data_IF_510148268893
#
_entry.id   IF_510148268893
#
_cell.length_a   1.000
_cell.length_b   1.000
_cell.length_c   1.000
_cell.angle_alpha   90.00
_cell.angle_beta   90.00
_cell.angle_gamma   90.00
#
_symmetry.space_group_name_H-M   'P 1'
#
loop_
_entity.id
_entity.type
_entity.pdbx_description
1 polymer ?
#
# COMPACT_ATOMS: atom_id res chain seq x y z
N UNK A 1 -29.95 13.84 -40.19
CA UNK A 1 -30.29 15.28 -39.84
C UNK A 1 -30.25 15.20 -38.55
N UNK A 2 -29.76 14.10 -37.51
CA UNK A 2 -30.01 14.25 -36.05
C UNK A 2 -28.88 13.99 -35.32
N UNK A 3 -27.43 14.94 -35.40
CA UNK A 3 -26.12 14.47 -34.91
C UNK A 3 -26.15 16.33 -34.33
N UNK A 4 -26.48 16.65 -34.05
CA UNK A 4 -26.27 17.95 -33.59
C UNK A 4 -27.14 19.10 -32.11
N UNK A 5 -27.23 18.01 -31.63
CA UNK A 5 -27.87 18.78 -30.20
C UNK A 5 -27.96 18.41 -28.87
N UNK A 6 -26.72 17.22 -28.52
CA UNK A 6 -26.18 16.75 -27.28
C UNK A 6 -25.10 17.57 -26.66
N UNK A 7 -24.44 18.30 -27.50
CA UNK A 7 -22.93 19.29 -27.13
C UNK A 7 -23.02 20.39 -26.33
N UNK A 8 -24.24 20.68 -25.61
CA UNK A 8 -24.38 21.80 -24.71
C UNK A 8 -24.60 21.76 -22.98
N UNK A 9 -24.08 20.48 -22.29
CA UNK A 9 -24.51 20.09 -21.04
C UNK A 9 -23.29 19.75 -21.03
N UNK A 10 -21.94 19.50 -21.73
CA UNK A 10 -20.92 19.03 -21.26
C UNK A 10 -19.68 19.98 -20.67
N UNK A 11 -20.11 21.63 -21.21
CA UNK A 11 -19.23 23.09 -20.77
C UNK A 11 -19.34 22.63 -19.23
N UNK A 12 -20.31 22.19 -18.48
CA UNK A 12 -20.51 22.70 -17.08
C UNK A 12 -19.99 21.61 -16.13
N UNK A 13 -19.63 20.30 -16.48
CA UNK A 13 -18.76 19.23 -15.54
C UNK A 13 -17.20 19.39 -15.68
N UNK A 14 -16.98 20.57 -16.88
CA UNK A 14 -15.55 20.61 -17.26
C UNK A 14 -14.78 21.81 -16.76
N UNK A 15 -15.57 22.73 -16.17
CA UNK A 15 -15.57 23.95 -15.62
C UNK A 15 -15.20 23.83 -14.20
N UNK A 16 -16.03 23.35 -14.01
CA UNK A 16 -15.81 22.64 -12.50
C UNK A 16 -15.02 21.43 -12.14
N UNK A 17 -14.76 20.75 -12.90
CA UNK A 17 -13.45 19.91 -12.73
C UNK A 17 -11.85 20.64 -12.75
N UNK A 18 -12.02 21.79 -13.44
CA UNK A 18 -10.41 22.17 -13.98
C UNK A 18 -10.74 23.61 -12.75
N UNK A 19 -11.64 24.04 -11.86
CA UNK A 19 -11.65 24.37 -10.91
C UNK A 19 -11.67 24.09 -9.63
N UNK A 20 -12.28 22.29 -8.98
CA UNK A 20 -11.15 21.08 -8.26
C UNK A 20 -10.04 21.77 -8.31
N UNK A 21 -9.58 20.92 -9.44
CA UNK A 21 -7.69 21.30 -10.60
C UNK A 21 -6.80 22.44 -10.12
N UNK A 22 -7.78 23.49 -10.58
CA UNK A 22 -7.44 24.63 -10.20
C UNK A 22 -7.42 25.46 -8.27
N UNK A 23 -8.07 24.90 -7.79
CA UNK A 23 -7.52 25.11 -5.82
C UNK A 23 -7.29 24.56 -5.35
N UNK A 24 -6.72 22.65 -5.74
CA UNK A 24 -5.88 22.04 -5.35
C UNK A 24 -4.53 22.56 -5.52
N UNK A 25 -4.54 22.80 -6.72
CA UNK A 25 -2.90 23.32 -6.77
C UNK A 25 -2.66 24.57 -6.01
N UNK A 26 -3.70 25.47 -5.80
CA UNK A 26 -4.09 26.64 -4.87
C UNK A 26 -2.97 26.53 -3.25
N UNK A 27 -4.20 25.65 -3.20
CA UNK A 27 -3.80 25.18 -1.58
C UNK A 27 -2.33 24.68 -1.92
N UNK A 28 -1.82 23.80 -2.58
CA UNK A 28 -0.40 23.23 -2.48
C UNK A 28 0.71 24.15 -2.78
N UNK A 29 0.49 25.29 -3.43
CA UNK A 29 0.97 25.93 -4.12
C UNK A 29 1.41 27.34 -3.27
N UNK A 30 0.10 27.61 -2.32
CA UNK A 30 0.45 28.46 -1.31
C UNK A 30 1.10 27.40 0.02
N UNK A 31 2.65 27.84 -0.72
CA UNK A 31 3.65 27.46 0.08
C UNK A 31 3.73 27.75 1.78
N UNK A 32 3.22 26.73 2.28
CA UNK A 32 3.52 26.37 3.90
C UNK A 32 4.43 26.47 4.07
N UNK A 33 4.89 27.44 5.01
CA UNK A 33 6.56 26.63 5.78
C UNK A 33 6.84 25.73 6.38
N UNK A 34 7.61 25.39 6.14
CA UNK A 34 8.41 24.13 6.48
C UNK A 34 8.38 24.49 8.22
N UNK A 35 7.96 25.20 8.88
CA UNK A 35 7.15 25.10 10.06
C UNK A 35 5.58 25.35 10.50
N UNK A 36 5.09 25.61 9.56
CA UNK A 36 3.68 25.26 8.92
C UNK A 36 3.35 24.08 9.08
N UNK A 37 4.42 23.41 8.26
CA UNK A 37 4.09 21.81 8.10
C UNK A 37 4.33 20.75 8.75
N UNK A 38 5.11 21.34 9.70
CA UNK A 38 5.60 20.37 10.94
C UNK A 38 4.86 20.66 12.30
N UNK A 39 3.94 22.25 12.44
CA UNK A 39 2.66 22.15 13.36
C UNK A 39 1.60 21.75 13.53
N UNK A 40 1.31 21.21 11.39
CA UNK A 40 -0.13 20.55 10.74
C UNK A 40 0.35 19.31 11.55
N UNK A 41 1.54 18.71 10.76
CA UNK A 41 1.88 17.13 10.88
C UNK A 41 1.52 16.96 12.38
N UNK A 42 1.81 17.95 13.60
CA UNK A 42 2.29 17.67 14.97
C UNK A 42 0.58 17.45 15.79
N UNK A 43 0.05 17.97 15.04
CA UNK A 43 -1.80 18.21 15.61
C UNK A 43 -2.41 17.34 14.98
N UNK A 44 -1.87 15.83 13.81
CA UNK A 44 -2.99 15.12 13.47
C UNK A 44 -2.45 13.60 14.68
N UNK A 45 -3.66 13.36 14.96
CA UNK A 45 -3.45 12.17 16.22
C UNK A 45 -3.15 11.08 15.74
N UNK A 46 -2.08 10.56 16.32
CA UNK A 46 -1.34 9.46 15.85
C UNK A 46 -1.73 8.18 15.94
N UNK A 47 -2.85 7.84 16.61
CA UNK A 47 -3.96 6.53 16.07
C UNK A 47 -5.57 7.65 17.06
N UNK A 48 -5.67 6.07 17.46
CA UNK A 48 -6.96 5.72 18.13
C UNK A 48 -7.30 6.47 19.47
N UNK A 49 -7.39 7.83 20.00
CA UNK A 49 -7.96 8.22 21.38
C UNK A 49 -8.44 7.27 22.29
N UNK A 50 -9.51 6.78 21.84
CA UNK A 50 -10.03 5.24 22.55
C UNK A 50 -10.51 4.27 21.86
N UNK A 51 -10.29 3.26 22.40
CA UNK A 51 -10.52 1.79 22.28
C UNK A 51 -9.91 1.55 20.83
N UNK A 52 -7.91 1.85 20.88
CA UNK A 52 -7.41 0.87 20.30
C UNK A 52 -6.70 -0.30 21.07
N UNK A 53 -7.47 -1.74 21.23
CA UNK A 53 -7.02 -2.81 21.46
C UNK A 53 -5.97 -3.29 20.62
N UNK A 54 -4.77 -4.11 21.68
CA UNK A 54 -3.68 -4.80 20.71
C UNK A 54 -3.60 -6.26 21.60
N UNK A 55 -4.27 -6.95 22.09
CA UNK A 55 -4.84 -8.05 22.90
C UNK A 55 -3.91 -8.87 22.27
N UNK A 56 -3.92 -9.58 20.93
CA UNK A 56 -3.09 -10.55 20.50
C UNK A 56 -1.45 -10.23 20.09
N UNK A 57 -1.35 -9.06 19.61
CA UNK A 57 -0.66 -8.21 19.55
C UNK A 57 0.46 -8.35 20.69
N UNK A 58 -0.02 -8.02 21.65
CA UNK A 58 1.00 -7.66 22.65
C UNK A 58 1.47 -8.77 23.23
N UNK A 59 1.21 -10.30 23.04
CA UNK A 59 1.70 -11.45 23.18
C UNK A 59 2.75 -12.12 23.25
N UNK A 60 3.81 -12.66 23.88
CA UNK A 60 5.45 -12.18 24.17
C UNK A 60 5.42 -13.38 23.22
N UNK A 61 5.20 -13.84 23.14
CA UNK A 61 5.49 -14.63 21.25
C UNK A 61 5.23 -14.33 20.19
N UNK A 62 4.85 -13.47 20.08
CA UNK A 62 4.81 -12.55 18.65
C UNK A 62 5.46 -11.10 18.66
N UNK A 63 6.25 -11.18 20.01
CA UNK A 63 7.42 -10.01 20.31
C UNK A 63 7.90 -9.93 18.82
N UNK A 64 8.74 -10.89 18.32
CA UNK A 64 10.13 -11.46 17.13
C UNK A 64 8.95 -10.86 15.93
N UNK A 65 7.67 -11.81 15.58
CA UNK A 65 6.60 -11.04 14.46
C UNK A 65 6.67 -9.05 14.24
N UNK A 66 6.31 -8.36 15.63
CA UNK A 66 6.58 -6.87 15.71
C UNK A 66 7.80 -6.49 15.82
N UNK A 67 8.92 -7.23 15.56
CA UNK A 67 10.42 -6.50 15.33
C UNK A 67 10.57 -5.89 16.85
N UNK A 68 9.98 -6.66 18.14
CA UNK A 68 10.37 -5.78 19.48
C UNK A 68 10.12 -4.62 19.39
N UNK A 69 9.17 -4.27 18.85
CA UNK A 69 8.36 -2.78 18.60
C UNK A 69 6.99 -2.98 19.15
N UNK A 70 6.47 -1.99 19.90
CA UNK A 70 5.27 -2.07 20.16
C UNK A 70 4.74 -0.76 19.54
N UNK A 71 5.16 0.21 18.27
CA UNK A 71 5.04 1.37 18.25
C UNK A 71 4.46 1.03 16.63
N UNK A 72 4.10 -0.39 16.25
CA UNK A 72 3.57 -0.09 15.08
C UNK A 72 2.41 -1.72 15.21
N UNK A 73 2.05 -1.71 16.06
CA UNK A 73 0.79 -3.03 16.41
C UNK A 73 -0.45 -2.97 15.75
N UNK A 74 -1.13 -3.89 15.14
CA UNK A 74 -2.65 -3.65 14.63
C UNK A 74 -3.66 -3.88 15.44
N UNK A 75 -4.19 -2.81 15.17
CA UNK A 75 -5.46 -3.01 16.17
C UNK A 75 -6.36 -4.32 16.21
N UNK A 76 -6.16 -5.04 17.48
CA UNK A 76 -7.26 -6.35 17.96
C UNK A 76 -8.70 -6.56 16.25
N UNK A 77 -9.48 -5.38 16.25
CA UNK A 77 -10.60 -5.10 15.25
C UNK A 77 -10.51 -5.57 13.92
N UNK A 78 -9.35 -4.76 13.19
CA UNK A 78 -9.24 -5.01 12.09
C UNK A 78 -7.71 -5.93 11.61
N UNK A 79 -7.21 -5.99 12.94
CA UNK A 79 -5.65 -7.50 12.36
C UNK A 79 -6.12 -8.30 11.49
N UNK A 80 -5.31 -8.53 10.60
CA UNK A 80 -5.51 -9.71 9.81
C UNK A 80 -5.08 -11.16 10.10
N UNK A 81 -6.58 -11.87 10.09
CA UNK A 81 -6.64 -13.12 11.06
C UNK A 81 -6.10 -14.50 10.16
N UNK A 82 -4.90 -14.58 10.42
CA UNK A 82 -4.30 -15.99 9.66
C UNK A 82 -5.31 -17.41 9.95
N UNK A 83 -5.15 -18.74 9.19
CA UNK A 83 -5.63 -19.28 9.84
C UNK A 83 -4.43 -19.75 10.05
N UNK A 84 -5.29 -20.38 11.70
CA UNK A 84 -4.40 -21.21 12.81
C UNK A 84 -3.89 -22.24 12.33
N UNK A 85 -2.30 -22.39 13.01
CA UNK A 85 -1.50 -23.87 12.63
C UNK A 85 -1.04 -23.80 14.23
N UNK A 86 -0.52 -25.43 14.41
CA UNK A 86 0.08 -25.86 15.32
C UNK A 86 1.14 -24.82 16.19
N UNK A 87 1.90 -23.81 15.10
CA UNK A 87 3.25 -22.82 15.00
C UNK A 87 2.54 -21.35 15.44
N UNK A 88 1.51 -21.32 14.96
CA UNK A 88 0.32 -19.61 15.36
C UNK A 88 -0.82 -20.02 15.25
N UNK A 89 -1.11 -20.39 17.26
CA UNK A 89 -2.78 -21.05 17.26
C UNK A 89 -3.69 -19.61 16.66
N UNK A 90 -2.75 -18.29 16.92
CA UNK A 90 -3.66 -17.33 17.16
C UNK A 90 -3.96 -16.50 15.49
N UNK A 91 -3.21 -17.16 14.65
CA UNK A 91 -3.37 -16.89 13.19
C UNK A 91 -3.12 -15.43 13.34
N UNK A 92 -1.89 -14.98 14.17
CA UNK A 92 -1.27 -13.85 13.88
C UNK A 92 -0.23 -13.62 12.71
N UNK A 93 -0.02 -12.39 12.22
CA UNK A 93 0.51 -11.50 11.56
C UNK A 93 0.73 -10.22 11.85
N UNK A 94 1.71 -9.33 11.94
CA UNK A 94 1.55 -7.82 12.51
C UNK A 94 1.18 -7.30 10.71
N UNK A 95 0.00 -7.17 10.52
CA UNK A 95 -0.54 -6.73 9.35
C UNK A 95 -2.50 -5.95 9.66
N UNK A 96 -2.77 -5.09 9.35
CA UNK A 96 -4.27 -4.52 8.99
C UNK A 96 -4.69 -4.20 8.00
N UNK A 97 -6.24 -4.44 8.11
CA UNK A 97 -7.41 -4.02 7.33
C UNK A 97 -7.42 -2.90 7.02
N UNK A 98 -7.16 -1.71 5.61
CA UNK A 98 -7.28 -0.51 5.39
C UNK A 98 -8.35 -0.61 4.56
N UNK A 99 -9.47 0.19 5.04
CA UNK A 99 -10.41 0.19 3.79
C UNK A 99 -10.37 2.16 3.87
N UNK A 100 -10.46 2.64 2.61
CA UNK A 100 -10.68 3.83 2.07
C UNK A 100 -11.66 4.41 1.29
N UNK A 101 -12.30 5.38 1.66
CA UNK A 101 -13.82 5.51 0.20
C UNK A 101 -13.44 7.03 -0.23
N UNK A 102 -13.29 7.26 -1.39
CA UNK A 102 -12.64 7.80 -2.62
C UNK A 102 -14.24 8.23 -3.13
N UNK A 103 -14.88 9.74 -3.19
CA UNK A 103 -16.38 9.39 -3.63
C UNK A 103 -17.36 8.40 -3.31
N UNK A 104 -17.13 7.60 -4.37
CA UNK A 104 -18.60 6.53 -4.48
C UNK A 104 -17.72 5.58 -4.48
N UNK A 105 -16.50 5.25 -4.44
CA UNK A 105 -15.27 4.12 -4.56
C UNK A 105 -14.95 3.77 -3.24
N UNK A 106 -14.66 2.58 -2.57
CA UNK A 106 -14.26 2.07 -1.78
C UNK A 106 -12.69 1.38 -2.52
N UNK A 107 -11.35 1.64 -1.79
CA UNK A 107 -10.29 1.00 -1.89
C UNK A 107 -10.06 0.57 -0.21
N UNK A 108 -9.35 -0.92 -0.69
CA UNK A 108 -8.99 -2.04 0.91
C UNK A 108 -7.52 -2.42 0.19
N UNK A 109 -6.78 -1.99 1.33
CA UNK A 109 -5.73 -2.48 1.46
C UNK A 109 -5.24 -3.64 2.92
N UNK A 110 -4.20 -4.10 3.01
CA UNK A 110 -3.40 -4.72 4.04
C UNK A 110 -2.01 -3.98 4.10
N UNK A 111 -2.01 -3.65 5.17
CA UNK A 111 -0.56 -3.21 5.38
C UNK A 111 0.44 -4.10 6.55
N UNK A 112 1.32 -4.80 5.91
CA UNK A 112 1.58 -5.44 6.64
C UNK A 112 3.47 -5.15 7.28
N UNK A 113 4.04 -5.36 8.43
CA UNK A 113 5.08 -5.62 8.85
C UNK A 113 5.98 -6.68 8.06
N UNK A 114 6.80 -6.48 7.36
CA UNK A 114 7.93 -7.65 6.81
C UNK A 114 9.35 -7.29 7.21
N UNK A 115 9.62 -7.97 8.56
CA UNK A 115 10.84 -7.71 9.28
C UNK A 115 12.30 -7.81 7.99
N UNK A 116 13.07 -7.07 8.72
CA UNK A 116 14.66 -7.30 7.63
C UNK A 116 15.09 -8.64 8.40
N UNK A 117 14.82 -9.78 7.50
CA UNK A 117 15.55 -10.73 7.35
C UNK A 117 17.05 -11.01 7.17
N UNK A 118 17.72 -11.25 8.09
CA UNK A 118 19.32 -11.29 8.20
C UNK A 118 19.85 -12.76 7.03
N UNK A 119 19.83 -13.33 6.58
CA UNK A 119 20.36 -14.77 6.65
C UNK A 119 21.13 -14.87 7.29
N UNK A 120 20.57 -16.26 7.84
CA UNK A 120 21.36 -16.61 9.60
C UNK A 120 22.60 -17.28 8.59
N UNK A 121 23.75 -17.65 9.63
CA UNK A 121 24.63 -18.42 8.99
C UNK A 121 23.86 -19.37 9.03
N UNK A 122 24.11 -20.39 7.99
CA UNK A 122 23.09 -21.50 7.57
C UNK A 122 21.99 -21.72 6.41
N UNK A 123 21.62 -20.20 5.65
CA UNK A 123 21.26 -20.43 4.55
C UNK A 123 19.40 -20.34 5.23
N UNK A 124 19.01 -20.45 6.73
CA UNK A 124 17.37 -19.98 7.21
C UNK A 124 17.39 -18.39 6.98
N UNK A 125 16.39 -17.98 6.50
CA UNK A 125 15.79 -16.72 6.84
C UNK A 125 15.82 -16.28 8.25
N UNK A 126 16.42 -15.22 8.95
CA UNK A 126 16.28 -14.74 10.65
C UNK A 126 14.66 -14.04 10.66
N UNK A 127 14.14 -14.24 9.64
CA UNK A 127 12.93 -13.84 9.95
C UNK A 127 12.00 -14.60 10.40
N UNK A 128 12.36 -15.89 11.48
CA UNK A 128 11.57 -16.18 12.30
C UNK A 128 10.11 -17.02 11.44
N UNK A 129 9.84 -17.53 10.56
CA UNK A 129 9.31 -17.87 9.71
C UNK A 129 7.80 -16.74 9.42
N UNK A 130 8.27 -15.54 9.08
CA UNK A 130 7.28 -14.31 8.43
C UNK A 130 7.09 -14.51 7.27
N UNK A 131 8.86 -14.76 6.77
CA UNK A 131 8.10 -14.86 4.97
C UNK A 131 7.29 -15.96 4.64
N UNK A 132 6.92 -17.27 5.39
CA UNK A 132 5.49 -17.86 5.14
C UNK A 132 4.49 -17.19 5.42
N UNK A 133 4.33 -16.56 6.36
CA UNK A 133 3.32 -15.52 6.94
C UNK A 133 2.83 -14.64 5.71
N UNK A 134 3.58 -13.81 5.22
CA UNK A 134 3.57 -12.95 4.18
C UNK A 134 2.31 -13.60 2.91
N UNK A 135 3.04 -14.68 2.30
CA UNK A 135 2.39 -15.41 1.01
C UNK A 135 1.39 -16.39 1.79
N UNK A 136 1.13 -16.17 3.12
CA UNK A 136 0.01 -16.51 3.78
C UNK A 136 -1.64 -15.91 3.78
N UNK A 137 -0.42 -14.53 4.19
CA UNK A 137 -1.03 -13.16 4.22
C UNK A 137 -2.10 -13.11 2.87
N UNK A 138 -1.19 -12.52 1.76
CA UNK A 138 -1.28 -12.47 0.66
C UNK A 138 -2.86 -13.41 -0.28
N UNK A 139 -2.32 -14.74 0.14
CA UNK A 139 -3.20 -15.65 -0.18
C UNK A 139 -4.50 -15.50 0.16
N UNK A 140 -4.51 -15.22 1.53
CA UNK A 140 -6.18 -15.48 2.52
C UNK A 140 -6.95 -13.96 2.19
N UNK A 141 -5.93 -12.92 2.16
CA UNK A 141 -6.70 -11.60 1.83
C UNK A 141 -6.75 -11.45 0.27
N UNK A 142 -6.59 -12.72 -0.11
CA UNK A 142 -6.49 -12.67 -1.79
C UNK A 142 -6.22 -11.42 -2.72
N UNK A 143 -4.86 -10.86 -2.40
CA UNK A 143 -4.11 -9.95 -2.29
C UNK A 143 -4.02 -10.02 -4.05
N UNK A 144 -4.12 -9.09 -5.06
CA UNK A 144 -4.02 -9.11 -6.69
C UNK A 144 -2.49 -8.52 -6.21
N UNK A 145 -1.95 -7.69 -5.60
CA UNK A 145 -1.11 -6.97 -5.58
C UNK A 145 -0.44 -6.68 -4.59
N UNK A 146 1.29 -6.66 -4.19
CA UNK A 146 1.96 -7.08 -3.17
C UNK A 146 3.14 -5.78 -3.87
N UNK A 147 2.83 -4.65 -3.08
CA UNK A 147 4.13 -3.66 -2.98
C UNK A 147 5.01 -3.49 -1.95
N UNK A 148 5.97 -3.78 -2.17
CA UNK A 148 7.42 -3.97 -0.85
C UNK A 148 7.94 -2.92 -1.19
N UNK A 149 8.01 -1.93 -0.47
CA UNK A 149 9.36 -0.41 0.09
C UNK A 149 10.52 -0.61 0.79
N UNK A 150 11.38 -0.66 0.38
CA UNK A 150 12.63 -0.05 0.74
C UNK A 150 13.95 -1.58 0.29
N UNK A 151 14.60 -2.03 1.91
CA UNK A 151 15.44 -3.21 1.04
C UNK A 151 14.51 -4.58 0.33
N UNK A 152 15.92 -5.27 -0.05
CA UNK A 152 14.90 -6.53 -1.10
C UNK A 152 14.42 -7.44 -0.27
N UNK A 153 13.16 -7.77 -0.79
CA UNK A 153 12.53 -8.56 -0.10
C UNK A 153 13.35 -10.46 -0.33
N UNK A 154 13.45 -11.03 1.36
CA UNK A 154 13.98 -11.95 1.13
C UNK A 154 13.11 -13.31 1.34
N UNK A 155 11.48 -12.96 1.02
CA UNK A 155 10.54 -13.58 1.10
C UNK A 155 10.69 -13.55 -0.72
N UNK A 156 10.98 -13.51 -1.73
CA UNK A 156 10.82 -13.48 -2.67
C UNK A 156 11.73 -14.19 -3.49
N UNK A 157 11.33 -15.34 -4.41
CA UNK A 157 12.52 -15.84 -5.51
C UNK A 157 13.26 -14.72 -6.27
N UNK A 158 14.22 -15.67 -6.78
CA UNK A 158 14.82 -14.85 -8.11
C UNK A 158 14.32 -15.22 -9.06
N UNK A 159 14.25 -14.39 -10.36
CA UNK A 159 13.79 -14.51 -11.62
C UNK A 159 13.92 -15.73 -12.43
N UNK A 160 12.80 -16.20 -12.18
CA UNK A 160 12.76 -17.61 -13.18
C UNK A 160 13.07 -18.54 -11.93
N UNK A 161 12.59 -18.05 -10.57
CA UNK A 161 13.15 -19.51 -9.84
C UNK A 161 11.74 -20.03 -8.98
N UNK A 162 11.88 -20.95 -8.18
CA UNK A 162 10.56 -21.15 -7.64
C UNK A 162 11.53 -21.76 -6.14
N UNK A 163 10.66 -21.04 -4.90
CA UNK A 163 10.79 -21.70 -4.08
C UNK A 163 9.74 -22.05 -2.81
N UNK A 164 10.01 -22.99 -1.61
CA UNK A 164 9.11 -22.90 -0.71
C UNK A 164 8.90 -22.25 0.62
N UNK A 165 8.10 -21.79 0.97
CA UNK A 165 7.71 -21.22 2.02
C UNK A 165 6.54 -21.74 2.86
N UNK A 166 7.21 -22.61 3.56
CA UNK A 166 5.63 -23.55 4.30
C UNK A 166 4.92 -24.71 3.19
N UNK A 167 3.83 -24.23 3.60
CA UNK A 167 3.01 -24.21 2.93
C UNK A 167 2.83 -24.35 1.57
N UNK A 168 3.38 -22.72 0.92
CA UNK A 168 2.63 -22.02 -0.29
C UNK A 168 4.32 -22.26 -1.59
N UNK A 169 4.37 -22.86 -2.88
CA UNK A 169 5.10 -22.49 -3.34
C UNK A 169 4.86 -21.46 -4.50
N UNK A 170 6.06 -20.72 -4.05
CA UNK A 170 6.45 -19.45 -4.40
C UNK A 170 7.15 -19.12 -5.73
N UNK A 171 6.52 -18.71 -7.26
CA UNK A 171 7.63 -19.25 -8.58
C UNK A 171 7.33 -17.51 -9.44
N UNK A 172 8.83 -17.13 -9.21
CA UNK A 172 8.62 -15.72 -9.83
C UNK A 172 8.63 -16.16 -11.28
N UNK A 173 8.10 -15.21 -12.35
CA UNK A 173 8.42 -14.35 -13.43
C UNK A 173 9.68 -14.27 -13.59
N UNK A 174 9.45 -13.38 -15.42
CA UNK A 174 11.36 -12.16 -15.01
C UNK A 174 10.34 -10.96 -14.89
N UNK A 175 11.14 -10.46 -13.82
CA UNK A 175 10.92 -9.09 -13.38
C UNK A 175 11.50 -7.94 -14.63
N UNK A 176 10.38 -7.37 -14.66
CA UNK A 176 10.70 -5.59 -15.35
C UNK A 176 11.46 -5.21 -14.31
N UNK A 177 12.50 -4.51 -14.65
CA UNK A 177 12.93 -3.82 -13.84
C UNK A 177 13.49 -2.20 -14.63
N UNK A 178 12.95 -1.38 -13.34
CA UNK A 178 13.08 -0.01 -13.87
C UNK A 178 14.30 0.50 -12.73
N UNK A 179 14.30 2.33 -13.34
CA UNK A 179 15.05 2.92 -12.07
C UNK A 179 15.17 3.31 -10.58
N UNK A 180 13.61 2.96 -10.18
CA UNK A 180 13.40 2.45 -8.98
C UNK A 180 13.16 1.41 -8.88
N UNK A 181 13.20 0.33 -8.90
CA UNK A 181 13.35 -1.22 -8.55
C UNK A 181 12.50 -2.04 -9.69
N UNK A 182 11.40 -2.51 -9.55
CA UNK A 182 11.14 -3.96 -10.32
C UNK A 182 9.46 -4.15 -10.13
N UNK A 183 9.38 -4.17 -10.94
CA UNK A 183 7.58 -5.04 -10.89
C UNK A 183 7.52 -6.91 -11.22
N UNK A 184 7.47 -7.60 -11.28
CA UNK A 184 7.22 -9.28 -11.70
C UNK A 184 5.86 -9.95 -11.48
N UNK A 185 5.54 -10.72 -12.29
CA UNK A 185 4.00 -11.71 -11.67
C UNK A 185 4.81 -12.56 -11.10
N UNK A 186 4.18 -12.75 -9.63
CA UNK A 186 4.07 -14.34 -9.16
C UNK A 186 3.23 -15.35 -9.01
N UNK A 187 3.68 -16.30 -9.01
CA UNK A 187 2.58 -17.18 -9.09
C UNK A 187 2.70 -18.56 -7.70
N UNK A 188 1.83 -18.06 -6.87
CA UNK A 188 1.84 -18.75 -5.32
C UNK A 188 0.68 -19.89 -5.46
N UNK A 189 1.23 -21.28 -5.16
CA UNK A 189 0.31 -22.25 -5.32
C UNK A 189 0.36 -22.99 -3.51
N UNK A 190 -0.54 -23.89 -3.19
CA UNK A 190 -1.26 -23.99 -2.22
C UNK A 190 -1.91 -25.75 -2.90
N UNK A 191 -1.10 -26.65 -2.57
CA UNK A 191 -1.94 -27.83 -2.85
C UNK A 191 -1.72 -28.18 -4.22
N UNK A 192 -3.32 -28.19 -4.60
CA UNK A 192 -3.69 -28.64 -6.10
C UNK A 192 -4.00 -26.59 -6.55
N UNK A 193 -3.87 -25.79 -5.59
CA UNK A 193 -4.57 -24.35 -6.22
C UNK A 193 -3.31 -23.40 -5.84
N UNK A 194 -3.62 -22.79 -7.17
CA UNK A 194 -2.36 -21.50 -7.66
C UNK A 194 -3.64 -20.53 -8.08
N UNK A 195 -2.98 -19.03 -7.59
CA UNK A 195 -3.28 -17.98 -7.91
C UNK A 195 -1.61 -16.96 -8.15
N UNK A 196 -1.97 -16.01 -8.92
CA UNK A 196 -1.04 -15.45 -9.63
C UNK A 196 -1.54 -13.57 -9.37
N UNK A 197 -0.33 -13.12 -8.59
CA UNK A 197 -1.00 -12.08 -8.50
C UNK A 197 1.01 -11.24 -8.91
N UNK A 198 0.55 -9.55 -8.33
CA UNK A 198 2.34 -9.10 -9.22
C UNK A 198 2.41 -8.57 -7.52
N UNK A 199 3.94 -8.56 -8.16
CA UNK A 199 4.95 -8.23 -6.59
C UNK A 199 5.88 -6.68 -7.11
N UNK A 200 5.49 -6.02 -6.58
CA UNK A 200 6.32 -4.58 -6.98
C UNK A 200 7.12 -4.49 -5.91
N UNK A 201 8.56 -4.13 -6.13
CA UNK A 201 9.35 -3.59 -5.28
C UNK A 201 9.89 -1.97 -5.36
N UNK A 202 10.13 -1.35 -4.07
CA UNK A 202 9.99 0.01 -4.41
C UNK A 202 11.49 0.03 -4.00
N UNK A 203 13.17 0.04 -4.59
CA UNK A 203 14.14 -0.55 -4.02
C UNK A 203 14.50 1.05 -3.81
N UNK A 204 14.85 1.76 -4.34
CA UNK A 204 15.12 3.53 -3.94
C UNK A 204 14.65 4.00 -2.51
N UNK A 205 14.68 3.15 -1.42
CA UNK A 205 14.46 4.03 -0.12
C UNK A 205 14.83 2.76 1.06
N UNK A 206 16.47 3.15 0.78
CA UNK A 206 17.22 2.60 1.89
C UNK A 206 17.06 2.92 3.29
N UNK A 207 16.88 2.18 4.37
CA UNK A 207 17.30 1.92 5.82
C UNK A 207 17.76 3.72 6.67
N UNK A 208 19.23 3.94 5.92
CA UNK A 208 19.77 5.41 6.37
C UNK A 208 18.76 6.88 6.13
N UNK A 209 17.27 6.54 4.85
CA UNK A 209 17.20 7.38 5.00
C UNK A 209 15.41 7.92 5.02
N UNK A 210 15.09 9.13 5.30
CA UNK A 210 13.84 9.17 5.89
C UNK A 210 12.91 9.27 4.69
N UNK A 211 12.98 9.58 3.71
CA UNK A 211 12.24 9.43 2.47
C UNK A 211 13.07 9.32 0.94
N UNK A 212 12.62 9.14 0.01
CA UNK A 212 13.21 8.45 -1.10
C UNK A 212 13.40 10.53 -2.02
N UNK A 213 15.07 10.35 -2.35
CA UNK A 213 15.81 11.26 -2.59
C UNK A 213 14.91 12.05 -4.36
N UNK A 214 14.10 10.84 -4.82
CA UNK A 214 13.81 11.31 -6.45
C UNK A 214 12.65 11.20 -6.17
N UNK A 215 11.38 12.16 -6.34
CA UNK A 215 10.01 12.13 -6.70
C UNK A 215 9.50 11.28 -7.94
N UNK A 216 10.20 12.19 -8.83
CA UNK A 216 9.51 11.48 -9.88
C UNK A 216 9.71 9.73 -9.93
N UNK A 217 10.81 9.17 -9.50
CA UNK A 217 11.45 7.88 -9.14
C UNK A 217 9.88 7.24 -8.97
N UNK A 218 9.84 7.43 -7.74
CA UNK A 218 8.28 7.85 -6.39
C UNK A 218 6.66 7.68 -7.65
N UNK A 219 7.02 8.81 -8.36
CA UNK A 219 5.59 8.92 -9.39
C UNK A 219 5.30 7.64 -10.10
N UNK A 220 6.76 7.13 -10.77
CA UNK A 220 6.81 6.14 -11.88
C UNK A 220 6.23 5.05 -11.04
N UNK A 221 6.99 4.50 -9.79
CA UNK A 221 6.45 3.51 -8.81
C UNK A 221 4.80 3.80 -8.17
N UNK A 222 4.03 4.47 -8.47
CA UNK A 222 2.75 4.90 -7.66
C UNK A 222 2.30 4.74 -9.31
N UNK A 223 2.64 5.25 -10.62
CA UNK A 223 1.56 4.74 -11.88
C UNK A 223 1.89 2.90 -12.52
N UNK A 224 2.74 2.93 -11.65
CA UNK A 224 3.08 0.78 -11.93
C UNK A 224 2.47 0.48 -10.99
N UNK A 225 2.11 0.66 -10.07
CA UNK A 225 0.83 0.18 -8.56
C UNK A 225 0.06 0.24 -9.45
N UNK A 226 -0.67 1.66 -10.00
CA UNK A 226 -2.18 1.95 -10.29
C UNK A 226 -2.36 0.85 -11.90
N UNK A 227 -1.45 1.18 -12.57
CA UNK A 227 -1.53 -0.05 -13.96
C UNK A 227 -1.20 -1.31 -13.52
N UNK A 228 -1.24 -1.96 -12.64
CA UNK A 228 -0.92 -3.55 -11.89
C UNK A 228 -2.44 -3.75 -11.70
N UNK A 229 -2.75 -2.67 -10.73
CA UNK A 229 -3.84 -3.01 -9.97
C UNK A 229 -5.42 -2.79 -10.96
N UNK A 230 -5.11 -1.89 -12.00
CA UNK A 230 -6.39 -2.09 -12.71
C UNK A 230 -6.06 -2.72 -13.97
N UNK A 231 -5.08 -3.92 -14.49
CA UNK A 231 -4.56 -5.04 -15.19
C UNK A 231 -4.97 -6.01 -14.82
N UNK A 232 -5.19 -6.28 -13.13
CA UNK A 232 -5.60 -7.02 -12.49
C UNK A 232 -6.97 -7.27 -12.26
N UNK A 233 -7.59 -6.05 -12.03
CA UNK A 233 -9.21 -6.06 -12.18
C UNK A 233 -9.73 -6.63 -13.17
N UNK A 234 -8.86 -6.24 -14.05
CA UNK A 234 -10.00 -6.52 -15.51
C UNK A 234 -9.48 -7.82 -15.90
N UNK A 235 -8.57 -8.76 -15.51
CA UNK A 235 -8.39 -10.18 -15.74
C UNK A 235 -9.15 -10.59 -14.78
N UNK A 236 -9.92 -10.23 -13.99
CA UNK A 236 -10.39 -10.99 -12.42
C UNK A 236 -12.15 -10.60 -13.09
N UNK A 237 -12.27 -9.60 -13.91
CA UNK A 237 -13.59 -9.08 -14.51
C UNK A 237 -13.68 -10.19 -15.67
N UNK A 238 -12.83 -10.71 -16.71
CA UNK A 238 -12.54 -11.39 -17.61
C UNK A 238 -13.29 -13.10 -17.67
N UNK A 239 -12.90 -13.51 -16.00
CA UNK A 239 -12.08 -15.00 -16.10
C UNK A 239 -13.62 -15.35 -15.03
N UNK A 240 -15.09 -15.09 -14.79
CA UNK A 240 -16.26 -15.78 -14.93
C UNK A 240 -17.45 -15.23 -14.01
N UNK A 241 -18.53 -15.55 -14.31
CA UNK A 241 -19.60 -15.01 -13.23
C UNK A 241 -19.69 -13.58 -12.75
N UNK A 242 -20.39 -12.91 -12.56
CA UNK A 242 -20.69 -11.32 -12.08
C UNK A 242 -20.11 -11.35 -10.52
N UNK A 243 -20.84 -11.65 -10.00
CA UNK A 243 -20.45 -11.75 -8.58
C UNK A 243 -19.08 -12.37 -8.01
N UNK A 244 -18.35 -13.34 -8.67
CA UNK A 244 -17.27 -13.89 -8.61
C UNK A 244 -15.90 -12.80 -9.12
N UNK A 245 -16.11 -12.30 -10.54
CA UNK A 245 -15.36 -11.01 -10.84
C UNK A 245 -15.54 -10.23 -9.97
N UNK A 246 -16.44 -9.72 -9.54
CA UNK A 246 -16.89 -8.37 -8.90
C UNK A 246 -16.11 -8.28 -7.49
N UNK A 247 -16.33 -9.56 -6.64
CA UNK A 247 -15.49 -9.77 -5.54
C UNK A 247 -13.73 -9.92 -5.32
N UNK A 248 -13.45 -10.20 -7.05
CA UNK A 248 -12.04 -10.47 -7.08
C UNK A 248 -11.59 -9.08 -7.66
N UNK A 249 -12.47 -8.18 -8.29
CA UNK A 249 -12.10 -6.88 -8.31
C UNK A 249 -11.56 -5.87 -7.36
N UNK A 250 -12.49 -6.56 -5.99
CA UNK A 250 -12.23 -5.86 -5.17
C UNK A 250 -10.82 -6.18 -4.04
N UNK A 251 -9.83 -7.03 -5.17
CA UNK A 251 -8.88 -7.24 -4.19
C UNK A 251 -7.77 -6.62 -4.00
N UNK A 252 -7.96 -6.73 -2.27
CA UNK A 252 -7.17 -5.69 -1.78
C UNK A 252 -5.77 -5.40 -1.79
N UNK A 253 -4.81 -4.15 -1.91
CA UNK A 253 -3.30 -3.86 -2.13
C UNK A 253 -3.02 -4.17 -0.74
N UNK A 254 -1.78 -5.18 -0.65
CA UNK A 254 -0.86 -5.40 0.07
C UNK A 254 -0.13 -4.80 0.23
N UNK A 255 0.33 -4.07 0.81
CA UNK A 255 1.41 -2.94 1.23
C UNK A 255 2.62 -3.58 2.60
N UNK A 256 3.57 -3.23 2.09
CA UNK A 256 4.83 -3.45 3.39
C UNK A 256 6.19 -2.73 3.20
N UNK A 257 6.66 -3.05 4.54
CA UNK A 257 8.05 -2.38 4.53
C UNK A 257 8.89 -2.83 6.33
N UNK A 258 10.05 -2.82 6.07
CA UNK A 258 10.31 -3.37 7.56
C UNK A 258 9.73 -2.79 9.03
N UNK A 259 8.52 -1.76 9.10
CA UNK A 259 8.09 -1.78 10.20
C UNK A 259 6.77 -1.86 10.09
N UNK A 260 6.19 -1.75 8.63
CA UNK A 260 4.38 -1.78 7.90
C UNK A 260 4.34 -0.73 8.79
N UNK A 261 4.78 0.57 8.65
CA UNK A 261 4.65 1.63 9.37
C UNK A 261 5.05 3.04 8.51
N UNK A 262 5.81 3.78 8.53
CA UNK A 262 6.59 4.74 7.64
C UNK A 262 6.19 4.51 6.11
N UNK A 263 7.46 3.90 5.85
CA UNK A 263 7.24 3.90 4.04
C UNK A 263 6.10 3.12 3.23
N UNK A 264 5.38 2.44 3.96
CA UNK A 264 4.10 1.76 3.64
C UNK A 264 3.55 2.58 3.80
N UNK A 265 3.23 3.83 4.74
CA UNK A 265 2.00 4.51 4.88
C UNK A 265 2.21 5.71 3.83
N UNK A 266 3.31 5.94 3.82
CA UNK A 266 3.54 7.07 2.40
C UNK A 266 3.32 6.66 1.78
N UNK A 267 3.40 5.24 1.26
CA UNK A 267 2.99 4.64 -0.42
C UNK A 267 1.66 4.70 -0.42
N UNK A 268 0.64 4.26 0.96
CA UNK A 268 -0.68 4.26 0.96
C UNK A 268 -0.96 5.10 0.88
N UNK A 269 -0.97 6.19 1.40
CA UNK A 269 -1.25 7.87 1.63
C UNK A 269 -1.29 8.42 0.09
N UNK A 270 -0.18 8.16 -0.45
CA UNK A 270 0.16 8.64 -1.58
C UNK A 270 -0.52 8.42 -2.93
N UNK A 271 -1.12 6.71 -2.45
CA UNK A 271 -1.84 6.49 -3.32
C UNK A 271 -3.68 6.57 -3.45
N UNK A 272 -3.95 6.75 -2.22
CA UNK A 272 -5.23 7.30 -1.50
C UNK A 272 -4.97 9.00 -2.10
N UNK A 273 -4.14 9.62 -1.95
CA UNK A 273 -4.27 11.14 -2.13
C UNK A 273 -4.71 10.93 -4.03
N UNK A 274 -3.79 10.33 -4.62
CA UNK A 274 -3.59 10.48 -6.14
C UNK A 274 -5.39 10.12 -6.73
N UNK A 275 -6.00 8.99 -5.92
CA UNK A 275 -6.89 8.57 -6.41
C UNK A 275 -8.13 9.90 -5.97
N UNK A 276 -8.07 10.54 -4.77
CA UNK A 276 -8.81 11.58 -4.36
C UNK A 276 -8.64 13.05 -5.72
N UNK A 277 -7.31 13.03 -5.85
CA UNK A 277 -7.49 13.93 -7.30
C UNK A 277 -8.05 13.46 -8.20
N UNK A 278 -7.63 12.25 -8.15
CA UNK A 278 -7.84 11.88 -9.92
C UNK A 278 -9.30 12.06 -10.03
N UNK A 279 -10.21 11.58 -9.08
CA UNK A 279 -12.14 11.41 -9.07
C UNK A 279 -12.60 12.72 -8.51
N UNK A 280 -11.28 14.33 -8.68
CA UNK A 280 -11.82 15.90 -8.11
C UNK A 280 -12.96 15.35 -6.75
N UNK A 281 -12.12 14.46 -5.66
CA UNK A 281 -12.51 15.05 -4.53
C UNK A 281 -12.08 15.90 -3.74
N UNK A 282 -12.42 16.16 -2.53
CA UNK A 282 -11.90 17.83 -1.70
C UNK A 282 -10.30 17.26 -1.55
N UNK A 283 -9.13 17.25 -1.62
CA UNK A 283 -7.62 17.49 -1.41
C UNK A 283 -7.30 18.44 0.53
N UNK A 284 -7.74 16.81 1.46
CA UNK A 284 -7.53 17.39 2.28
C UNK A 284 -6.50 16.08 3.79
N UNK A 285 -4.84 16.61 3.42
CA UNK A 285 -4.27 16.07 3.57
C UNK A 285 -4.17 15.54 4.45
N UNK A 286 -4.03 16.37 6.05
CA UNK A 286 -4.33 15.83 7.76
C UNK A 286 -5.37 15.44 7.73
N UNK A 287 -6.31 15.61 7.42
CA UNK A 287 -7.59 14.68 7.19
C UNK A 287 -7.45 12.87 6.90
N UNK A 288 -7.35 13.21 5.38
CA UNK A 288 -6.66 11.26 5.00
C UNK A 288 -5.46 10.59 5.85
N UNK A 289 -4.62 11.33 6.20
CA UNK A 289 -3.71 10.65 7.41
C UNK A 289 -4.33 10.49 8.87
N UNK A 290 -5.37 10.90 9.10
CA UNK A 290 -6.08 10.54 10.44
C UNK A 290 -6.67 9.60 10.58
N UNK A 291 -7.39 9.50 9.17
CA UNK A 291 -8.56 8.33 9.23
C UNK A 291 -7.49 7.04 8.42
N UNK A 292 -6.18 7.10 7.88
CA UNK A 292 -5.66 6.16 8.51
C UNK A 292 -4.84 5.83 9.55
N UNK A 293 -4.43 6.40 10.25
CA UNK A 293 -3.99 6.62 11.79
C UNK A 293 -5.02 5.69 12.71
N UNK A 294 -6.78 5.97 12.37
CA UNK A 294 -7.88 5.10 13.27
C UNK A 294 -7.80 3.96 12.77
N UNK A 295 -7.08 3.36 11.78
CA UNK A 295 -6.91 2.08 11.18
C UNK A 295 -5.90 1.47 11.81
N UNK A 296 -4.69 1.94 11.33
CA UNK A 296 -3.45 1.63 12.13
C UNK A 296 -2.54 2.95 12.68
N UNK A 297 -2.39 2.74 13.62
CA UNK A 297 -1.65 3.30 14.21
C UNK A 297 0.10 3.87 13.65
N UNK A 298 0.74 5.44 13.99
CA UNK A 298 2.09 5.54 13.30
C UNK A 298 2.10 5.40 11.89
N UNK A 299 1.49 5.04 10.94
CA UNK A 299 1.53 5.53 9.62
C UNK A 299 2.40 6.67 9.42
N UNK A 300 3.22 6.96 8.64
CA UNK A 300 3.91 8.45 7.98
C UNK A 300 4.27 8.74 9.22
N UNK A 301 5.81 8.45 9.73
CA UNK A 301 6.07 8.18 11.13
C UNK A 301 7.06 9.46 11.73
N UNK A 302 7.41 10.53 10.70
CA UNK A 302 7.60 11.66 10.75
C UNK A 302 7.50 12.96 10.12
N UNK A 303 7.71 13.90 9.92
CA UNK A 303 7.22 15.37 9.26
C UNK A 303 8.23 14.98 8.38
N UNK A 304 9.41 14.98 7.88
CA UNK A 304 10.07 14.68 6.46
C UNK A 304 9.07 13.69 5.21
N UNK A 305 8.77 12.41 6.35
CA UNK A 305 7.64 11.84 5.20
C UNK A 305 6.01 12.68 4.57
N UNK A 306 6.02 13.59 5.42
CA UNK A 306 4.55 14.00 5.07
C UNK A 306 5.11 15.43 4.25
N UNK A 307 6.16 15.94 4.60
CA UNK A 307 6.14 16.98 3.69
C UNK A 307 6.68 15.90 2.45
N UNK A 308 7.41 15.33 1.96
CA UNK A 308 7.40 14.41 0.93
C UNK A 308 6.08 14.32 0.65
N UNK A 309 4.88 14.27 0.78
CA UNK A 309 3.73 13.60 0.38
C UNK A 309 3.01 15.05 -0.26
N UNK A 310 3.84 16.29 0.50
CA UNK A 310 3.25 17.53 -0.61
C UNK A 310 3.68 17.95 -1.61
N UNK A 311 5.28 17.52 -1.88
CA UNK A 311 5.73 17.90 -2.98
C UNK A 311 5.66 16.49 -3.66
N UNK A 312 5.41 15.56 -3.69
CA UNK A 312 4.69 14.53 -4.10
C UNK A 312 3.34 14.90 -4.93
N UNK A 313 2.48 15.45 -4.38
CA UNK A 313 1.14 15.74 -5.10
C UNK A 313 1.35 17.06 -5.82
N UNK A 314 2.56 17.91 -5.55
CA UNK A 314 2.84 19.11 -5.82
C UNK A 314 2.80 18.70 -7.49
N UNK A 315 4.25 17.87 -7.44
CA UNK A 315 4.86 17.21 -8.63
C UNK A 315 3.83 16.65 -9.99
N UNK A 316 3.10 15.39 -8.97
CA UNK A 316 2.35 14.50 -9.82
C UNK A 316 1.16 15.93 -10.60
N UNK A 317 0.47 16.93 -9.75
CA UNK A 317 -0.34 18.18 -10.81
C UNK A 317 0.27 18.95 -11.54
N UNK A 318 1.57 19.04 -11.65
CA UNK A 318 2.32 19.52 -12.13
C UNK A 318 2.46 18.93 -14.01
N UNK A 319 2.45 17.10 -13.59
CA UNK A 319 3.05 16.74 -14.75
C UNK A 319 1.21 16.51 -15.26
N UNK A 320 0.62 16.40 -14.76
CA UNK A 320 -0.84 16.27 -15.04
C UNK A 320 -1.22 17.97 -15.88
N UNK A 321 -0.96 18.98 -15.71
CA UNK A 321 -1.31 19.86 -16.47
C UNK A 321 -0.50 19.98 -17.60
N UNK A 322 0.44 18.98 -18.29
CA UNK A 322 1.10 18.70 -19.53
C UNK A 322 0.33 18.54 -20.66
N UNK A 323 -0.59 18.20 -20.33
CA UNK A 323 -1.30 17.59 -21.01
C UNK A 323 -2.50 18.29 -21.38
#
# INVERSE_FOLDING_TARGET
MFYRKRNREFSKYGAWSKKIEYIDVQILERKMTDEQLSFAFEQIPKGRDTGGEFRTALLPQHAALNGFSSDHLPYEDNRVRLHPSATNPHGYINASHITMTVGSTQRFYVVAMVGEGRAAVGGACSCGGACALVWQCAWQVGAALLARLGPAPHYLPADNATKDFGKFQVSCGTSSRTTWGASVRVRVRNGARARDLWHVHYAKWPNNKTVPDDVDDFLAFLSEMNSLRLASEAEALGCGGALGGALQAAAPLLVCCPAGAGRSGTALAADVLHDILDNNQELDIPRTISMLHQQRANLIQNVHQYKFLHQLLLQYLKQSRLI
#
